data_IF_276590933304
#
_entry.id   IF_276590933304
#
_cell.length_a   1.000
_cell.length_b   1.000
_cell.length_c   1.000
_cell.angle_alpha   90.00
_cell.angle_beta   90.00
_cell.angle_gamma   90.00
#
_symmetry.space_group_name_H-M   'P 1'
#
loop_
_entity.id
_entity.type
_entity.pdbx_description
1 polymer ?
#
# COMPACT_ATOMS: atom_id res chain seq x y z
N UNK A 1 1.73 8.86 -12.25
CA UNK A 1 2.49 9.20 -11.00
C UNK A 1 1.75 8.26 -10.60
N UNK A 2 2.30 7.37 -9.95
CA UNK A 2 1.47 6.24 -8.63
C UNK A 2 1.19 6.86 -7.47
N UNK A 3 -0.16 5.96 -7.22
CA UNK A 3 -0.75 6.14 -5.86
C UNK A 3 -0.65 4.81 -5.47
N UNK A 4 -0.99 5.75 -3.64
CA UNK A 4 -0.99 4.18 -2.48
C UNK A 4 -2.25 4.45 -2.23
N UNK A 5 -3.16 3.18 -1.69
CA UNK A 5 -4.10 2.94 -1.22
C UNK A 5 -4.42 3.47 0.41
N UNK A 6 -4.94 3.82 1.15
CA UNK A 6 -4.97 4.45 2.00
C UNK A 6 -6.64 3.94 2.85
N UNK A 7 -6.51 4.20 4.07
CA UNK A 7 -7.42 4.28 4.44
C UNK A 7 -8.01 5.47 4.94
N UNK A 8 -8.88 5.59 6.62
CA UNK A 8 -9.26 6.90 6.82
C UNK A 8 -8.17 8.08 7.71
N UNK A 9 -7.73 7.27 8.16
CA UNK A 9 -6.71 7.90 9.40
C UNK A 9 -5.52 9.16 8.49
N UNK A 10 -5.24 8.66 7.20
CA UNK A 10 -4.13 9.10 6.06
C UNK A 10 -5.00 10.56 5.36
N UNK A 11 -4.17 11.92 5.69
CA UNK A 11 -4.62 12.75 5.29
C UNK A 11 -4.88 12.79 3.51
N UNK A 12 -5.77 13.80 2.99
CA UNK A 12 -5.97 13.62 1.54
C UNK A 12 -4.93 14.50 0.70
N UNK A 13 -3.86 13.65 0.49
CA UNK A 13 -2.77 13.71 -0.02
C UNK A 13 -2.86 13.28 -1.30
N UNK A 14 -2.37 14.34 -2.63
CA UNK A 14 -2.45 13.39 -4.07
C UNK A 14 -2.10 11.92 -4.22
N UNK A 15 -1.02 11.56 -3.84
CA UNK A 15 -0.48 10.08 -3.66
C UNK A 15 -1.44 9.26 -2.84
N UNK A 16 -2.41 9.27 -2.00
CA UNK A 16 -3.25 8.89 -1.09
C UNK A 16 -4.72 8.71 -1.85
N UNK A 17 -5.15 7.68 -2.16
CA UNK A 17 -6.48 7.34 -2.83
C UNK A 17 -7.36 6.03 -1.69
N UNK A 18 -8.33 7.06 -1.26
CA UNK A 18 -9.54 6.28 0.05
C UNK A 18 -10.52 5.33 -0.56
N UNK A 19 -10.99 5.21 -0.29
CA UNK A 19 -12.35 4.47 -0.05
C UNK A 19 -13.39 5.96 0.21
N UNK A 20 -14.93 5.65 -0.33
CA UNK A 20 -15.35 6.88 -0.47
C UNK A 20 -16.47 6.16 1.24
N UNK A 21 -16.39 7.43 2.43
CA UNK A 21 -17.57 6.79 3.08
C UNK A 21 -18.73 6.97 2.35
N UNK A 22 -19.48 6.16 2.87
CA UNK A 22 -21.18 6.19 2.77
C UNK A 22 -21.39 6.27 1.34
N UNK A 23 -20.60 5.04 0.07
CA UNK A 23 -21.35 5.24 -1.23
C UNK A 23 -22.06 5.36 -1.55
N UNK A 24 -22.96 6.23 -2.18
CA UNK A 24 -24.11 6.91 -3.24
C UNK A 24 -23.62 6.25 -4.56
N UNK A 25 -24.74 5.90 -5.11
CA UNK A 25 -25.25 5.40 -6.42
C UNK A 25 -23.79 4.17 -6.47
N UNK A 26 -24.28 3.74 -7.94
CA UNK A 26 -23.78 2.42 -8.05
C UNK A 26 -21.72 2.92 -8.88
N UNK A 27 -21.94 3.47 -8.72
CA UNK A 27 -20.56 4.15 -9.37
C UNK A 27 -19.74 4.27 -8.10
N UNK A 28 -19.94 4.62 -7.21
CA UNK A 28 -19.30 4.64 -5.89
C UNK A 28 -19.52 3.73 -5.05
N UNK A 29 -20.69 3.41 -5.63
CA UNK A 29 -20.48 1.03 -4.14
C UNK A 29 -19.17 0.23 -5.09
N UNK A 30 -19.13 0.18 -6.22
CA UNK A 30 -18.09 -0.51 -6.92
C UNK A 30 -16.98 -0.02 -6.38
N UNK A 31 -16.31 1.55 -6.77
CA UNK A 31 -15.26 1.61 -6.53
C UNK A 31 -14.74 1.33 -4.89
N UNK A 32 -15.71 1.63 -4.21
CA UNK A 32 -15.49 1.56 -1.99
C UNK A 32 -15.19 0.12 -2.00
N UNK A 33 -16.24 -1.08 -3.11
CA UNK A 33 -16.11 -2.16 -2.77
C UNK A 33 -14.75 -2.84 -3.06
N UNK A 34 -13.90 -2.37 -4.36
CA UNK A 34 -13.03 -2.67 -4.68
C UNK A 34 -11.49 -2.28 -3.30
N UNK A 35 -11.53 -0.93 -3.48
CA UNK A 35 -10.76 -0.18 -2.14
C UNK A 35 -10.97 -1.10 -1.34
N UNK A 36 -11.70 -1.10 -0.69
CA UNK A 36 -12.42 -2.01 0.54
C UNK A 36 -11.66 -3.83 0.25
N UNK A 37 -11.79 -4.14 -0.48
CA UNK A 37 -11.76 -5.38 -0.84
C UNK A 37 -10.04 -5.68 -0.88
N UNK A 38 -9.17 -5.04 -1.76
CA UNK A 38 -7.59 -4.61 -1.47
C UNK A 38 -7.39 -4.39 -0.43
N UNK A 39 -7.89 -3.51 0.34
CA UNK A 39 -7.36 -3.39 1.93
C UNK A 39 -7.65 -4.30 2.93
N UNK A 40 -8.77 -5.03 2.11
CA UNK A 40 -9.02 -6.28 3.39
C UNK A 40 -7.87 -7.69 3.17
N UNK A 41 -7.62 -7.69 2.36
CA UNK A 41 -6.10 -8.49 1.80
C UNK A 41 -4.93 -8.36 2.76
N UNK A 42 -4.61 -6.67 2.45
CA UNK A 42 -3.47 -6.18 2.93
C UNK A 42 -3.74 -6.47 4.64
N UNK A 43 -4.26 -6.00 5.07
CA UNK A 43 -4.74 -6.41 6.51
C UNK A 43 -4.97 -7.57 6.60
N UNK A 44 -5.47 -8.66 5.92
CA UNK A 44 -5.59 -10.24 6.40
C UNK A 44 -3.97 -10.73 6.55
N UNK A 45 -2.77 -10.26 5.53
CA UNK A 45 -1.44 -10.64 5.35
C UNK A 45 -0.72 -10.24 6.87
N UNK A 46 -1.09 -8.67 6.91
CA UNK A 46 -0.37 -8.43 8.79
C UNK A 46 -1.05 -8.95 9.40
N UNK A 47 -2.56 -9.13 9.45
CA UNK A 47 -2.73 -10.20 10.61
C UNK A 47 -2.57 -11.34 10.76
N UNK A 48 -1.87 -12.28 9.26
CA UNK A 48 -0.90 -13.27 9.95
C UNK A 48 0.08 -13.21 10.23
N UNK A 49 1.09 -12.49 10.03
CA UNK A 49 2.09 -11.79 10.09
C UNK A 49 2.33 -11.62 11.62
N UNK A 50 1.42 -11.07 12.18
CA UNK A 50 1.47 -10.89 13.42
C UNK A 50 1.12 -12.20 14.16
N UNK A 51 -0.16 -12.31 13.95
CA UNK A 51 -0.25 -13.75 14.43
C UNK A 51 0.96 -14.77 14.42
N UNK A 52 1.61 -15.09 13.85
CA UNK A 52 3.11 -15.99 13.13
C UNK A 52 4.00 -15.69 14.08
N UNK A 53 4.39 -14.08 14.15
CA UNK A 53 5.52 -13.41 14.68
C UNK A 53 5.19 -12.36 15.62
N UNK A 54 5.48 -12.93 16.99
CA UNK A 54 5.01 -12.12 17.94
C UNK A 54 6.01 -9.76 17.88
N UNK A 55 7.04 -10.41 17.37
CA UNK A 55 8.03 -9.38 17.67
C UNK A 55 7.24 -8.19 16.93
N UNK A 56 6.25 -7.94 15.19
CA UNK A 56 5.89 -7.72 14.82
C UNK A 56 4.28 -7.12 15.08
N UNK A 57 3.83 -7.50 16.58
CA UNK A 57 2.91 -6.66 17.67
C UNK A 57 3.56 -5.84 18.38
N UNK A 58 4.81 -6.02 18.82
CA UNK A 58 5.20 -5.22 19.78
C UNK A 58 5.20 -3.83 19.76
N UNK A 59 5.65 -2.58 20.59
CA UNK A 59 5.76 -1.51 19.86
C UNK A 59 7.00 -1.00 19.23
N UNK A 60 7.10 -0.43 18.52
CA UNK A 60 8.19 -0.07 17.78
C UNK A 60 8.83 0.97 18.02
N UNK A 61 8.60 1.61 18.75
CA UNK A 61 9.49 2.88 19.54
C UNK A 61 10.21 3.01 19.69
N UNK A 62 11.36 2.02 20.03
CA UNK A 62 12.65 1.45 20.64
C UNK A 62 13.23 1.28 19.26
N UNK A 63 12.91 0.81 18.27
CA UNK A 63 13.26 0.34 16.94
C UNK A 63 13.85 1.57 15.82
N UNK A 64 15.02 1.84 15.64
CA UNK A 64 15.25 2.24 14.23
C UNK A 64 14.17 2.14 13.10
N UNK A 65 13.62 2.99 12.20
CA UNK A 65 13.31 2.44 10.49
C UNK A 65 14.28 1.49 10.21
N UNK A 66 15.51 1.30 10.07
CA UNK A 66 16.36 0.38 9.50
C UNK A 66 16.15 -1.05 10.09
N UNK A 67 15.90 -1.05 11.39
CA UNK A 67 15.89 -2.25 12.02
C UNK A 67 14.03 -2.69 11.91
N UNK A 68 13.15 -1.81 12.02
CA UNK A 68 11.85 -2.34 11.51
C UNK A 68 11.74 -3.02 10.40
N UNK A 69 12.69 -2.31 9.14
CA UNK A 69 12.64 -2.87 7.72
C UNK A 69 13.40 -4.22 7.77
N UNK A 70 14.43 -4.47 8.46
CA UNK A 70 14.99 -5.27 8.50
C UNK A 70 14.06 -6.90 9.44
N UNK A 71 13.35 -6.40 10.15
CA UNK A 71 12.51 -7.57 11.03
C UNK A 71 11.35 -7.95 10.01
N UNK A 72 10.79 -6.77 9.36
CA UNK A 72 9.24 -7.12 7.98
C UNK A 72 9.61 -7.60 7.24
N UNK A 73 11.03 -7.07 6.59
CA UNK A 73 11.43 -8.34 5.37
C UNK A 73 11.57 -9.72 5.91
N UNK A 74 12.77 -9.90 7.13
CA UNK A 74 12.73 -11.53 8.13
C UNK A 74 11.87 -12.04 7.79
N UNK A 75 10.58 -11.13 8.37
CA UNK A 75 9.58 -12.35 9.04
C UNK A 75 8.66 -12.34 7.36
N UNK A 76 8.57 -11.66 6.45
CA UNK A 76 8.28 -11.97 5.23
C UNK A 76 8.96 -12.96 4.46
N UNK A 77 10.35 -13.41 4.46
CA UNK A 77 10.84 -14.04 3.68
C UNK A 77 11.10 -15.38 4.62
N UNK A 78 10.62 -15.65 5.92
CA UNK A 78 10.87 -16.83 6.78
C UNK A 78 8.95 -17.19 6.76
N UNK A 79 8.02 -16.50 6.52
CA UNK A 79 6.72 -16.34 5.95
C UNK A 79 6.64 -17.20 5.11
N UNK A 80 7.80 -16.68 3.79
CA UNK A 80 7.44 -17.76 2.60
C UNK A 80 8.05 -19.16 2.34
N UNK A 81 9.27 -18.91 3.18
CA UNK A 81 9.91 -20.22 3.23
C UNK A 81 9.26 -21.27 4.00
N UNK A 82 8.39 -20.73 5.07
CA UNK A 82 7.80 -21.80 5.75
C UNK A 82 6.26 -22.36 4.84
N UNK A 83 5.90 -21.31 4.36
CA UNK A 83 4.86 -21.75 3.38
C UNK A 83 4.81 -22.40 2.14
N UNK A 84 6.43 -22.40 1.74
CA UNK A 84 6.93 -23.19 1.24
C UNK A 84 7.25 -25.04 1.50
N UNK A 85 7.94 -24.21 2.86
CA UNK A 85 8.22 -25.90 3.10
C UNK A 85 6.75 -26.91 3.87
N UNK A 86 5.52 -26.30 3.91
CA UNK A 86 4.25 -26.86 4.54
C UNK A 86 3.53 -27.20 2.88
N UNK A 87 4.44 -26.69 1.56
CA UNK A 87 3.57 -26.74 0.43
C UNK A 87 3.87 -27.80 -0.19
N UNK A 88 5.43 -28.44 0.01
CA UNK A 88 6.04 -29.62 -0.28
C UNK A 88 5.34 -31.18 0.09
N UNK A 89 4.13 -31.08 1.33
CA UNK A 89 3.25 -31.63 1.54
C UNK A 89 2.24 -31.84 0.91
N UNK A 90 1.63 -31.30 0.04
CA UNK A 90 0.48 -30.18 -0.80
C UNK A 90 0.80 -30.30 -2.35
N UNK A 91 0.68 -30.98 -3.04
CA UNK A 91 1.22 -30.60 -4.55
C UNK A 91 0.72 -29.09 -5.11
N UNK A 92 2.50 -28.69 -5.82
CA UNK A 92 2.46 -27.69 -7.02
C UNK A 92 1.03 -26.70 -6.85
N UNK A 93 1.45 -25.43 -6.90
CA UNK A 93 1.22 -23.98 -7.12
C UNK A 93 2.61 -23.50 -7.23
N UNK A 94 2.88 -23.35 -7.96
CA UNK A 94 3.92 -22.16 -8.66
C UNK A 94 3.51 -21.10 -8.55
N UNK A 95 3.77 -19.82 -8.04
CA UNK A 95 3.62 -18.55 -8.20
C UNK A 95 5.00 -17.61 -7.84
N UNK A 96 4.86 -17.69 -9.34
CA UNK A 96 6.45 -16.84 -9.92
C UNK A 96 5.77 -15.15 -9.37
N UNK A 97 6.91 -14.42 -8.51
CA UNK A 97 7.24 -13.70 -7.66
C UNK A 97 8.07 -12.82 -8.32
N UNK A 98 7.39 -12.18 -9.47
CA UNK A 98 8.21 -11.17 -10.00
C UNK A 98 8.92 -10.24 -9.53
N UNK A 99 10.05 -9.62 -9.84
CA UNK A 99 10.74 -8.99 -9.22
C UNK A 99 10.24 -7.71 -8.30
N UNK A 100 10.94 -7.49 -6.93
CA UNK A 100 10.96 -6.60 -6.20
C UNK A 100 11.80 -5.27 -6.99
N UNK A 101 10.77 -4.12 -7.33
CA UNK A 101 11.86 -3.02 -8.17
C UNK A 101 12.92 -2.53 -6.82
N UNK A 102 14.29 -1.78 -7.33
CA UNK A 102 15.04 -1.34 -6.46
C UNK A 102 14.49 -0.63 -5.57
N UNK A 103 14.92 -0.05 -4.01
CA UNK A 103 14.99 1.27 -4.08
C UNK A 103 15.02 2.39 -4.76
N UNK A 104 14.13 3.41 -4.75
CA UNK A 104 14.73 4.26 -5.05
C UNK A 104 15.89 4.93 -4.82
N UNK A 105 16.94 5.62 -5.58
CA UNK A 105 18.33 6.04 -4.96
C UNK A 105 17.97 7.61 -4.27
N UNK A 106 17.86 7.52 -2.84
CA UNK A 106 17.98 9.05 -2.63
C UNK A 106 18.93 9.79 -2.39
N UNK A 107 18.97 10.61 -3.33
CA UNK A 107 20.31 11.67 -3.83
C UNK A 107 20.31 12.67 -2.80
N UNK A 108 21.20 12.66 -1.73
CA UNK A 108 21.83 13.81 -0.93
C UNK A 108 22.69 14.70 -1.72
N UNK A 109 21.88 15.89 -2.25
CA UNK A 109 23.04 17.19 -2.92
C UNK A 109 22.21 18.26 -1.91
N UNK A 110 22.53 18.35 -0.74
CA UNK A 110 22.48 19.79 -0.48
C UNK A 110 22.53 20.98 -0.71
N UNK A 111 21.43 22.09 -0.52
CA UNK A 111 21.00 23.04 -0.28
C UNK A 111 20.20 23.90 -1.89
N UNK A 112 20.33 23.25 -3.16
CA UNK A 112 19.41 23.51 -3.81
C UNK A 112 17.63 23.49 -3.37
N UNK A 113 17.75 22.38 -2.15
CA UNK A 113 16.28 21.02 -2.60
C UNK A 113 15.58 21.95 -1.79
N UNK A 114 16.02 23.01 -0.65
CA UNK A 114 14.18 23.70 0.19
C UNK A 114 13.38 24.16 -0.61
N UNK A 115 13.42 24.80 -1.22
CA UNK A 115 12.21 25.25 -2.06
C UNK A 115 11.74 24.56 -3.25
N UNK A 116 12.63 22.91 -3.75
CA UNK A 116 11.92 22.39 -4.63
C UNK A 116 11.37 21.03 -3.43
N UNK A 117 11.60 21.06 -2.29
CA UNK A 117 11.26 20.05 -1.52
C UNK A 117 9.87 20.88 -0.72
N UNK A 118 9.50 21.96 -0.53
CA UNK A 118 8.60 22.57 -0.47
C UNK A 118 7.18 22.48 -1.58
N UNK A 119 7.96 22.75 -2.53
CA UNK A 119 7.05 22.95 -3.69
C UNK A 119 6.52 21.22 -3.86
N UNK A 120 7.67 20.28 -3.78
CA UNK A 120 7.01 18.70 -3.74
C UNK A 120 5.86 18.43 -2.86
N UNK A 121 6.21 19.28 -1.91
CA UNK A 121 5.27 18.89 -0.46
C UNK A 121 4.15 19.49 -0.36
N UNK A 122 4.25 21.01 -1.18
CA UNK A 122 3.11 21.69 -1.38
C UNK A 122 2.12 20.76 -2.77
N UNK A 123 2.86 20.16 -3.27
CA UNK A 123 2.35 19.76 -4.76
C UNK A 123 1.86 18.03 -4.10
N UNK A 124 2.26 17.46 -3.42
CA UNK A 124 1.47 16.58 -2.51
C UNK A 124 0.73 16.38 -1.67
N UNK A 125 0.64 17.67 -0.99
CA UNK A 125 -0.46 18.21 -0.41
C UNK A 125 -1.81 18.76 -1.42
N UNK A 126 -2.04 19.21 -2.23
CA UNK A 126 -2.89 19.65 -3.24
C UNK A 126 -4.29 18.31 -2.63
N UNK A 127 -5.31 19.14 -1.98
CA UNK A 127 -6.12 18.45 -2.16
C UNK A 127 -7.25 18.29 -3.17
N UNK A 128 -6.84 19.60 -4.00
CA UNK A 128 -7.35 19.48 -5.23
C UNK A 128 -7.23 18.34 -6.26
N UNK A 129 -6.06 18.25 -6.48
CA UNK A 129 -5.13 16.94 -6.94
C UNK A 129 -5.89 15.49 -6.61
N UNK A 130 -5.71 15.40 -4.91
CA UNK A 130 -6.46 14.60 -4.58
C UNK A 130 -7.66 14.17 -5.28
N UNK A 131 -8.80 14.97 -4.85
CA UNK A 131 -10.31 14.64 -5.26
C UNK A 131 -9.99 14.64 -6.88
N UNK A 132 -9.48 15.36 -7.78
CA UNK A 132 -9.50 14.93 -9.39
C UNK A 132 -8.64 13.02 -9.41
N UNK A 133 -7.80 13.23 -9.19
CA UNK A 133 -7.10 11.41 -9.14
C UNK A 133 -8.60 10.42 -8.91
N UNK A 134 -9.06 10.91 -7.34
CA UNK A 134 -10.22 9.92 -6.75
C UNK A 134 -11.26 9.87 -7.96
N UNK A 135 -11.66 11.21 -8.81
CA UNK A 135 -12.89 11.13 -9.54
C UNK A 135 -12.29 9.94 -10.50
N UNK A 136 -10.98 10.61 -11.56
CA UNK A 136 -10.44 9.90 -12.52
C UNK A 136 -10.70 8.55 -12.30
N UNK A 137 -9.86 7.83 -11.36
CA UNK A 137 -9.69 6.54 -10.47
C UNK A 137 -11.25 5.82 -10.35
N UNK A 138 -12.51 6.72 -9.93
CA UNK A 138 -13.70 5.83 -10.22
C UNK A 138 -14.25 6.08 -11.00
N UNK A 139 -14.09 6.56 -12.35
CA UNK A 139 -14.29 6.48 -13.37
C UNK A 139 -13.50 5.64 -14.48
N UNK A 140 -12.54 5.36 -14.42
CA UNK A 140 -11.72 4.39 -14.83
C UNK A 140 -12.28 2.84 -14.64
N UNK A 141 -12.40 2.70 -13.40
CA UNK A 141 -13.05 1.50 -12.52
C UNK A 141 -14.73 1.00 -12.81
N UNK A 142 -15.04 2.25 -13.25
CA UNK A 142 -16.30 2.01 -13.26
C UNK A 142 -16.84 1.64 -15.10
N UNK A 143 -15.75 2.34 -15.96
CA UNK A 143 -15.60 1.82 -17.06
C UNK A 143 -15.22 0.21 -17.21
N UNK A 144 -13.95 0.25 -16.83
CA UNK A 144 -13.72 -2.05 -16.67
C UNK A 144 -15.04 -2.62 -16.40
N UNK A 145 -15.49 -2.39 -15.37
CA UNK A 145 -16.52 -2.98 -14.85
C UNK A 145 -17.78 -3.16 -15.47
N UNK A 146 -18.06 -1.87 -16.55
CA UNK A 146 -18.82 -2.32 -17.50
C UNK A 146 -18.43 -2.62 -18.85
N UNK A 147 -17.43 -3.34 -18.97
CA UNK A 147 -16.90 -3.84 -19.74
C UNK A 147 -16.75 -5.32 -19.63
N UNK A 148 -17.09 -5.75 -18.34
CA UNK A 148 -17.30 -7.79 -17.95
C UNK A 148 -18.40 -7.95 -17.49
#
# INVERSE_FOLDING_TARGET
MGYYLADGIYPKWRTFVKTIPTPQGNKNKNFAKAQESARKDVERAFGVLQQRFAIIRGPSRMFKVKELTNIMKTCVILHNMIIEDEREDCDNLDMEYDQLDDPPELSHNHTGEFMDFIQRHVHIRDSSAHHQLQEDLIEHQWLLYSQQ
#
